data_IF_355195221503
#
_entry.id   IF_355195221503
#
_cell.length_a   1.000
_cell.length_b   1.000
_cell.length_c   1.000
_cell.angle_alpha   90.00
_cell.angle_beta   90.00
_cell.angle_gamma   90.00
#
_symmetry.space_group_name_H-M   'P 1'
#
loop_
_entity.id
_entity.type
_entity.pdbx_description
1 polymer ?
#
# COMPACT_ATOMS: atom_id res chain seq x y z
N UNK A 1 -19.69 -15.53 7.55
CA UNK A 1 -18.10 -14.88 6.78
C UNK A 1 -18.47 -14.02 5.75
N UNK A 2 -19.86 -14.57 4.60
CA UNK A 2 -19.98 -13.97 3.31
C UNK A 2 -20.52 -12.61 3.45
N UNK A 3 -21.08 -12.13 4.78
CA UNK A 3 -22.03 -10.81 4.23
C UNK A 3 -21.12 -9.51 4.59
N UNK A 4 -20.11 -9.88 5.50
CA UNK A 4 -19.44 -8.62 5.84
C UNK A 4 -18.22 -8.09 4.05
N UNK A 5 -18.00 -9.11 3.57
CA UNK A 5 -17.23 -9.46 2.54
C UNK A 5 -18.13 -8.99 1.12
N UNK A 6 -19.12 -9.02 1.29
CA UNK A 6 -20.28 -8.59 -0.02
C UNK A 6 -19.90 -6.89 0.55
N UNK A 7 -20.74 -6.14 1.51
CA UNK A 7 -20.66 -4.93 2.49
C UNK A 7 -19.41 -4.53 2.04
N UNK A 8 -17.92 -4.72 2.60
CA UNK A 8 -16.64 -4.73 1.92
C UNK A 8 -16.67 -4.06 0.30
N UNK A 9 -17.44 -5.02 -0.18
CA UNK A 9 -17.10 -4.41 -1.86
C UNK A 9 -18.36 -3.19 -2.32
N UNK A 10 -18.72 -3.35 -1.72
CA UNK A 10 -19.59 -2.17 -2.18
C UNK A 10 -19.22 -0.77 -1.34
N UNK A 11 -18.95 -0.74 -0.32
CA UNK A 11 -18.28 0.31 0.30
C UNK A 11 -16.92 0.54 -0.21
N UNK A 12 -15.93 -0.16 -0.91
CA UNK A 12 -15.02 -0.14 -2.04
C UNK A 12 -15.58 0.23 -3.49
N UNK A 13 -16.77 0.07 -3.71
CA UNK A 13 -17.12 0.36 -5.15
C UNK A 13 -16.16 1.49 -5.51
N UNK A 14 -16.27 2.95 -4.77
CA UNK A 14 -16.23 4.28 -5.54
C UNK A 14 -14.51 4.38 -5.77
N UNK A 15 -13.62 3.45 -4.38
CA UNK A 15 -11.98 2.73 -4.73
C UNK A 15 -11.78 2.46 -6.21
N UNK A 16 -12.36 1.18 -6.26
CA UNK A 16 -12.64 0.53 -7.44
C UNK A 16 -12.77 0.93 -8.68
N UNK A 17 -13.85 1.75 -9.10
CA UNK A 17 -14.27 3.09 -9.73
C UNK A 17 -13.27 3.53 -10.78
N UNK A 18 -12.85 4.22 -9.41
CA UNK A 18 -11.01 5.62 -9.85
C UNK A 18 -10.34 4.62 -10.45
N UNK A 19 -9.93 3.45 -9.83
CA UNK A 19 -8.60 2.54 -10.73
C UNK A 19 -9.17 2.07 -12.03
N UNK A 20 -10.47 1.83 -12.18
CA UNK A 20 -10.71 1.06 -13.59
C UNK A 20 -11.06 2.69 -14.79
N UNK A 21 -11.60 3.50 -14.09
CA UNK A 21 -11.09 4.88 -14.64
C UNK A 21 -9.31 5.19 -15.09
N UNK A 22 -8.93 5.21 -14.16
CA UNK A 22 -7.49 5.24 -13.90
C UNK A 22 -6.83 4.78 -15.16
N UNK A 23 -6.99 3.10 -15.07
CA UNK A 23 -6.76 2.33 -15.99
C UNK A 23 -7.08 2.65 -17.66
N UNK A 24 -8.12 2.72 -17.59
CA UNK A 24 -8.97 2.73 -18.59
C UNK A 24 -8.37 4.08 -19.42
N UNK A 25 -8.07 5.24 -18.97
CA UNK A 25 -7.52 6.97 -19.16
C UNK A 25 -6.03 6.39 -20.08
N UNK A 26 -5.26 5.50 -19.29
CA UNK A 26 -3.66 5.08 -19.23
C UNK A 26 -3.92 3.52 -21.02
N UNK A 27 -4.81 3.60 -20.76
CA UNK A 27 -5.00 2.09 -21.61
C UNK A 27 -5.32 2.82 -23.18
N UNK A 28 -6.41 4.17 -23.41
CA UNK A 28 -6.42 4.82 -24.14
C UNK A 28 -5.41 6.03 -24.67
N UNK A 29 -4.40 6.41 -23.81
CA UNK A 29 -3.17 7.33 -24.00
C UNK A 29 -2.32 5.98 -24.57
N UNK A 30 -1.68 4.97 -24.55
CA UNK A 30 -0.77 4.13 -24.43
C UNK A 30 -1.28 3.39 -25.90
N UNK A 31 -2.82 3.21 -26.10
CA UNK A 31 -2.98 2.43 -27.17
C UNK A 31 -2.72 0.53 -26.71
N UNK A 32 -2.94 0.51 -25.17
CA UNK A 32 -2.65 -0.84 -25.02
C UNK A 32 -4.39 -1.05 -24.66
N UNK A 33 -4.10 -2.32 -24.46
CA UNK A 33 -5.68 -3.30 -24.68
C UNK A 33 -5.72 -2.86 -22.60
N UNK A 34 -6.78 -2.50 -22.18
CA UNK A 34 -7.53 -2.53 -20.69
C UNK A 34 -6.98 -3.33 -20.16
N UNK A 35 -7.24 -4.88 -20.02
CA UNK A 35 -6.07 -5.79 -19.19
C UNK A 35 -5.59 -5.50 -18.72
N UNK A 36 -4.17 -4.99 -19.51
CA UNK A 36 -3.02 -4.91 -19.70
C UNK A 36 -2.47 -3.67 -18.82
N UNK A 37 -3.69 -2.63 -19.04
CA UNK A 37 -3.63 -1.41 -18.22
C UNK A 37 -4.03 -1.73 -16.93
N UNK A 38 -5.29 -2.50 -16.45
CA UNK A 38 -5.63 -2.86 -15.18
C UNK A 38 -4.47 -3.59 -14.42
N UNK A 39 -3.61 -4.35 -15.14
CA UNK A 39 -2.33 -4.91 -14.15
C UNK A 39 -1.43 -3.88 -14.20
N UNK A 40 -1.25 -3.13 -14.56
CA UNK A 40 0.14 -2.38 -14.59
C UNK A 40 -0.22 -1.30 -13.62
N UNK A 41 -1.68 -0.88 -13.73
CA UNK A 41 -1.65 0.23 -12.85
C UNK A 41 -2.61 0.52 -12.06
N UNK A 42 -3.38 -1.05 -11.55
CA UNK A 42 -4.81 -0.80 -10.76
C UNK A 42 -3.78 -1.97 -9.67
N UNK A 43 -4.31 -1.67 -8.10
CA UNK A 43 -3.94 -3.33 -7.08
C UNK A 43 -5.47 -4.35 -7.12
N UNK A 44 -5.79 -4.34 -7.88
CA UNK A 44 -7.05 -5.14 -7.81
C UNK A 44 -6.57 -6.42 -7.52
N UNK A 45 -5.45 -7.04 -8.13
CA UNK A 45 -5.03 -8.51 -8.39
C UNK A 45 -4.69 -8.61 -7.09
N UNK A 46 -4.02 -7.96 -6.16
CA UNK A 46 -3.72 -7.90 -5.29
C UNK A 46 -4.84 -7.68 -3.69
N UNK A 47 -6.47 -7.41 -3.88
CA UNK A 47 -6.96 -6.90 -3.80
C UNK A 47 -8.03 -8.33 -3.58
N UNK A 48 -7.64 -9.24 -4.76
CA UNK A 48 -8.79 -10.23 -4.94
C UNK A 48 -7.87 -11.46 -4.10
N UNK A 49 -6.25 -11.32 -3.70
CA UNK A 49 -5.55 -12.02 -2.63
C UNK A 49 -5.06 -13.04 -4.20
N UNK A 50 -4.85 -12.26 -4.93
CA UNK A 50 -3.80 -13.04 -6.01
C UNK A 50 -2.20 -12.63 -6.01
N UNK A 51 -2.07 -11.98 -4.93
CA UNK A 51 -0.40 -11.58 -4.71
C UNK A 51 0.17 -10.50 -5.94
N UNK A 52 1.09 -11.16 -6.47
CA UNK A 52 1.78 -10.65 -7.96
C UNK A 52 0.80 -11.47 -8.75
N UNK A 53 0.98 -11.03 -10.33
CA UNK A 53 0.78 -11.76 -10.80
C UNK A 53 1.39 -12.21 -11.96
N UNK A 54 1.89 -13.71 -12.55
CA UNK A 54 2.69 -13.53 -13.70
C UNK A 54 2.02 -14.08 -14.72
N UNK A 55 2.52 -13.10 -16.23
CA UNK A 55 2.02 -13.05 -17.09
C UNK A 55 2.23 -14.27 -18.01
N UNK A 56 3.28 -15.22 -17.55
CA UNK A 56 3.55 -16.58 -18.15
C UNK A 56 2.58 -17.68 -17.53
N UNK A 57 2.59 -17.68 -16.38
CA UNK A 57 1.37 -18.49 -15.99
C UNK A 57 0.49 -17.96 -14.76
N UNK A 58 -0.79 -17.30 -16.13
CA UNK A 58 -1.56 -16.18 -14.77
C UNK A 58 -2.85 -17.16 -13.88
N UNK A 59 -3.18 -16.95 -13.28
CA UNK A 59 -3.79 -17.90 -12.01
C UNK A 59 -5.07 -17.75 -13.11
N UNK A 60 -6.21 -19.02 -12.74
CA UNK A 60 -7.87 -19.09 -13.83
C UNK A 60 -8.23 -17.53 -12.78
N UNK A 61 -8.52 -17.10 -11.51
CA UNK A 61 -9.21 -16.24 -11.24
C UNK A 61 -8.63 -14.59 -12.00
N UNK A 62 -7.43 -14.68 -12.13
CA UNK A 62 -7.21 -13.38 -12.96
C UNK A 62 -7.34 -13.24 -14.05
N UNK A 63 -7.06 -14.81 -14.76
CA UNK A 63 -7.72 -15.09 -16.47
C UNK A 63 -9.22 -14.44 -16.54
N UNK A 64 -10.08 -15.24 -15.90
CA UNK A 64 -11.37 -15.29 -15.97
C UNK A 64 -12.14 -13.76 -15.83
N UNK A 65 -11.32 -12.93 -14.66
CA UNK A 65 -11.14 -11.29 -14.33
C UNK A 65 -11.27 -10.75 -15.55
N UNK A 66 -10.03 -10.70 -16.38
CA UNK A 66 -9.70 -10.09 -17.19
C UNK A 66 -10.09 -10.23 -19.08
N UNK A 67 -10.51 -11.68 -19.10
CA UNK A 67 -11.15 -11.89 -20.07
C UNK A 67 -12.11 -11.32 -20.03
N UNK A 68 -13.22 -11.12 -19.06
CA UNK A 68 -14.81 -10.85 -19.16
C UNK A 68 -14.73 -9.67 -19.49
N UNK A 69 -13.48 -8.61 -18.51
CA UNK A 69 -13.62 -7.51 -19.00
C UNK A 69 -13.44 -6.80 -20.49
N UNK A 70 -13.31 -7.94 -21.33
CA UNK A 70 -12.82 -7.44 -22.76
C UNK A 70 -14.21 -7.40 -23.58
N UNK A 71 -15.39 -8.54 -22.89
CA UNK A 71 -16.60 -8.06 -23.21
C UNK A 71 -17.33 -7.35 -23.06
N UNK A 72 -17.23 -6.62 -22.05
CA UNK A 72 -17.69 -5.54 -21.31
C UNK A 72 -17.67 -4.05 -21.81
N UNK A 73 -18.42 -3.28 -21.88
CA UNK A 73 -18.80 -2.31 -22.47
C UNK A 73 -18.59 -0.99 -22.17
N UNK A 74 -18.90 -1.20 -20.42
CA UNK A 74 -19.65 0.52 -19.94
C UNK A 74 -18.67 0.95 -19.19
N UNK A 75 -17.93 1.14 -18.19
CA UNK A 75 -17.25 1.60 -16.60
C UNK A 75 -18.31 0.56 -15.64
N UNK A 76 -19.61 1.25 -15.71
CA UNK A 76 -20.56 0.73 -14.51
C UNK A 76 -20.36 -0.99 -14.71
N UNK A 77 -20.48 -1.39 -16.03
CA UNK A 77 -20.39 -3.29 -16.16
C UNK A 77 -18.45 -3.60 -15.45
N UNK A 78 -17.89 -2.79 -16.57
CA UNK A 78 -16.59 -3.00 -15.49
C UNK A 78 -16.30 -3.36 -14.03
N UNK A 79 -17.21 -2.10 -13.42
CA UNK A 79 -17.06 -1.93 -12.05
C UNK A 79 -17.98 -3.31 -11.17
N UNK A 80 -19.31 -3.34 -12.22
CA UNK A 80 -20.40 -4.62 -11.46
C UNK A 80 -19.36 -5.60 -11.32
N UNK A 81 -18.57 -6.32 -12.58
CA UNK A 81 -18.02 -7.08 -12.09
C UNK A 81 -16.57 -7.37 -10.97
N UNK A 82 -15.43 -6.42 -11.07
CA UNK A 82 -15.27 -5.62 -10.53
C UNK A 82 -15.56 -6.18 -8.83
N UNK A 83 -16.47 -5.89 -8.32
CA UNK A 83 -17.48 -5.63 -6.84
C UNK A 83 -17.16 -7.37 -7.19
N UNK A 84 -17.98 -7.97 -7.87
CA UNK A 84 -18.65 -9.25 -7.47
C UNK A 84 -17.10 -9.73 -7.70
N UNK A 85 -16.10 -10.09 -8.72
CA UNK A 85 -14.56 -10.58 -7.94
C UNK A 85 -14.48 -10.30 -6.44
N UNK A 86 -14.39 -8.83 -6.73
CA UNK A 86 -13.71 -8.71 -4.96
C UNK A 86 -14.72 -9.36 -3.93
N UNK A 87 -15.88 -9.69 -4.31
CA UNK A 87 -16.34 -10.65 -3.20
C UNK A 87 -16.62 -11.20 -3.17
N UNK A 88 -16.33 -12.35 -3.99
CA UNK A 88 -15.64 -13.73 -4.34
C UNK A 88 -14.73 -13.92 -4.00
N UNK A 89 -13.83 -12.90 -3.54
CA UNK A 89 -12.18 -13.61 -3.54
C UNK A 89 -11.89 -13.77 -2.61
N UNK A 90 -11.04 -14.92 -2.40
CA UNK A 90 -10.84 -15.31 -0.69
C UNK A 90 -9.54 -14.68 -0.37
N UNK A 91 -9.80 -13.83 0.30
CA UNK A 91 -8.41 -12.68 0.88
C UNK A 91 -6.97 -13.63 1.27
N UNK A 92 -6.02 -13.08 0.64
CA UNK A 92 -4.80 -13.68 0.87
C UNK A 92 -4.15 -13.93 2.26
N UNK A 93 -3.73 -15.06 2.85
CA UNK A 93 -3.26 -15.42 4.40
C UNK A 93 -2.22 -13.99 4.37
N UNK A 94 -2.33 -13.54 5.55
CA UNK A 94 -0.97 -12.70 5.84
C UNK A 94 0.18 -13.22 6.95
N UNK A 95 0.84 -14.44 6.44
CA UNK A 95 1.31 -14.88 7.35
C UNK A 95 2.42 -14.44 7.96
N UNK A 96 3.15 -13.18 7.44
CA UNK A 96 4.26 -12.34 7.81
C UNK A 96 4.05 -12.10 9.64
N UNK A 97 5.49 -11.85 9.63
CA UNK A 97 5.90 -11.83 11.73
C UNK A 97 5.59 -10.55 11.96
N UNK A 98 4.89 -10.12 12.65
CA UNK A 98 4.50 -8.53 12.98
C UNK A 98 4.43 -7.87 13.98
N UNK A 99 4.52 -6.74 14.34
CA UNK A 99 4.50 -5.86 15.18
C UNK A 99 3.13 -4.95 15.45
N UNK A 100 2.29 -5.19 15.63
CA UNK A 100 1.10 -4.09 15.32
C UNK A 100 1.21 -3.97 14.30
N UNK A 101 0.99 -2.78 14.09
CA UNK A 101 0.76 -2.07 12.41
C UNK A 101 1.65 -2.01 11.96
N UNK A 102 3.27 -2.89 11.79
CA UNK A 102 4.13 -2.90 11.15
C UNK A 102 4.39 -4.01 11.05
N UNK A 103 5.53 -4.58 9.78
CA UNK A 103 5.92 -5.88 9.60
C UNK A 103 7.50 -5.43 9.20
N UNK A 104 8.47 -6.48 8.43
CA UNK A 104 9.61 -6.13 7.45
C UNK A 104 9.53 -7.21 6.64
N UNK A 105 10.21 -7.41 6.05
CA UNK A 105 11.27 -8.34 5.07
C UNK A 105 12.44 -8.16 5.27
N UNK A 106 13.11 -9.82 5.78
CA UNK A 106 14.71 -9.49 6.20
C UNK A 106 15.75 -9.28 5.64
N UNK A 107 16.86 -8.64 5.72
CA UNK A 107 17.64 -7.99 4.64
C UNK A 107 17.91 -8.95 3.44
N UNK A 108 17.83 -7.88 2.77
CA UNK A 108 18.71 -8.10 1.10
C UNK A 108 20.18 -8.52 1.27
N UNK A 109 20.81 -8.82 0.06
CA UNK A 109 22.19 -9.08 0.17
C UNK A 109 23.11 -7.50 -0.04
N UNK A 110 22.33 -6.75 0.90
CA UNK A 110 23.01 -5.12 1.00
C UNK A 110 23.20 -5.25 2.20
N UNK A 111 22.57 -6.23 3.22
CA UNK A 111 22.03 -6.26 4.42
C UNK A 111 20.54 -5.11 5.01
N UNK A 112 20.20 -4.22 3.44
CA UNK A 112 18.69 -3.36 3.87
C UNK A 112 17.82 -4.27 4.40
N UNK A 113 16.87 -4.16 5.36
CA UNK A 113 15.59 -4.53 5.95
C UNK A 113 14.61 -3.58 5.28
N UNK A 114 13.50 -3.91 4.86
CA UNK A 114 12.37 -2.97 3.97
C UNK A 114 10.91 -3.00 5.57
N UNK A 115 11.26 -2.25 5.72
CA UNK A 115 9.67 -1.74 6.79
C UNK A 115 8.67 -1.25 5.77
N UNK A 116 7.24 -2.11 6.88
CA UNK A 116 5.70 -1.93 6.07
C UNK A 116 5.28 -1.51 7.28
N UNK A 117 4.23 -0.92 6.84
CA UNK A 117 2.83 -0.23 7.50
C UNK A 117 1.68 -0.70 6.94
N UNK A 118 0.69 -1.08 7.79
CA UNK A 118 -0.96 -0.77 7.34
C UNK A 118 -1.54 -1.06 8.62
N UNK A 119 -3.21 -0.06 8.62
CA UNK A 119 -3.91 -0.23 9.37
C UNK A 119 -4.30 -1.53 9.96
N UNK A 120 -4.20 -2.10 11.12
CA UNK A 120 -4.60 -3.55 11.94
C UNK A 120 -5.13 -3.35 13.34
N UNK A 121 -4.77 -1.64 13.66
CA UNK A 121 -5.85 -1.36 14.98
C UNK A 121 -7.55 -2.00 15.15
N UNK A 122 -8.00 -2.78 16.09
CA UNK A 122 -9.17 -2.90 16.41
C UNK A 122 -10.30 -2.15 16.59
N UNK A 123 -9.74 -0.69 16.73
CA UNK A 123 -10.77 0.28 17.67
C UNK A 123 -10.88 1.39 16.27
N UNK A 124 -11.97 2.17 16.87
CA UNK A 124 -12.66 3.23 15.87
C UNK A 124 -11.89 3.82 15.42
N UNK A 125 -10.43 4.39 15.73
CA UNK A 125 -9.39 5.53 16.12
C UNK A 125 -8.10 5.28 15.30
N UNK A 126 -8.12 6.36 14.24
CA UNK A 126 -6.99 6.27 13.20
C UNK A 126 -5.48 5.67 13.90
N UNK A 127 -4.71 4.91 13.49
CA UNK A 127 -3.42 4.22 13.83
C UNK A 127 -1.98 5.11 14.03
N UNK A 128 -2.68 6.35 13.30
CA UNK A 128 -1.39 7.64 13.24
C UNK A 128 -2.39 8.66 14.44
N UNK A 129 -3.01 8.75 14.95
CA UNK A 129 -3.93 9.77 15.82
C UNK A 129 -2.86 9.90 16.94
N UNK A 130 -2.41 11.41 17.56
CA UNK A 130 -1.99 11.54 18.63
C UNK A 130 -1.39 10.39 19.52
N UNK A 131 -2.91 10.08 20.41
CA UNK A 131 -3.28 9.57 21.18
C UNK A 131 -2.39 8.00 21.13
N UNK A 132 -1.97 7.44 19.80
CA UNK A 132 -1.40 6.36 19.52
C UNK A 132 0.02 5.87 18.86
N UNK A 133 0.78 7.39 19.54
CA UNK A 133 2.39 7.56 19.23
C UNK A 133 3.19 7.03 19.93
N UNK A 134 3.09 6.85 20.97
CA UNK A 134 3.45 5.88 22.11
C UNK A 134 3.56 4.66 21.75
N UNK A 135 2.19 4.32 21.39
CA UNK A 135 2.19 2.75 21.35
C UNK A 135 2.68 2.25 20.15
N UNK A 136 2.71 3.06 18.75
CA UNK A 136 3.45 3.02 17.54
C UNK A 136 4.88 2.81 17.49
N UNK A 137 5.82 3.73 18.31
CA UNK A 137 6.70 3.80 18.67
C UNK A 137 7.57 2.59 19.63
N UNK A 138 6.85 2.24 20.52
CA UNK A 138 6.90 0.84 21.37
C UNK A 138 6.81 -0.40 20.18
N UNK A 139 5.70 -0.67 19.16
CA UNK A 139 5.86 -1.50 17.87
C UNK A 139 7.00 -1.32 17.31
N UNK A 140 7.93 -0.17 16.78
CA UNK A 140 8.91 -0.09 16.09
C UNK A 140 10.07 -0.60 16.49
N UNK A 141 10.05 -0.11 18.18
CA UNK A 141 11.23 -0.48 19.30
C UNK A 141 11.25 -2.17 18.90
N UNK A 142 10.87 -3.04 19.50
CA UNK A 142 10.01 -4.61 19.76
C UNK A 142 10.35 -5.21 18.28
N UNK A 143 10.27 -4.41 17.29
CA UNK A 143 10.75 -4.65 15.70
C UNK A 143 12.12 -5.07 15.23
N UNK A 144 12.35 -3.61 16.05
CA UNK A 144 13.57 -3.75 15.88
C UNK A 144 14.71 -4.37 16.55
N UNK A 145 14.55 -4.84 17.95
CA UNK A 145 15.10 -5.70 18.67
C UNK A 145 14.70 -7.01 18.51
N UNK A 146 13.88 -7.75 17.63
CA UNK A 146 14.11 -8.77 16.82
C UNK A 146 14.94 -8.43 15.95
N UNK A 147 14.61 -8.00 14.71
CA UNK A 147 15.55 -7.95 13.64
C UNK A 147 17.39 -7.99 14.24
N UNK A 148 17.23 -6.64 15.18
CA UNK A 148 19.15 -7.18 15.51
C UNK A 148 19.27 -8.80 16.33
N UNK A 149 18.34 -9.46 17.28
CA UNK A 149 18.68 -10.76 17.36
C UNK A 149 18.73 -11.32 16.03
N UNK A 150 17.89 -11.92 15.54
CA UNK A 150 17.52 -12.61 13.97
C UNK A 150 18.25 -12.39 12.44
N UNK A 151 18.95 -10.94 12.88
CA UNK A 151 19.30 -10.40 11.34
C UNK A 151 20.81 -9.81 12.14
N UNK A 152 21.45 -10.31 12.23
CA UNK A 152 23.10 -9.40 12.98
C UNK A 152 23.68 -8.86 12.08
N UNK A 153 23.76 -9.35 10.74
CA UNK A 153 24.02 -8.41 9.60
C UNK A 153 23.12 -7.47 8.84
N UNK A 154 22.21 -7.04 9.72
CA UNK A 154 21.24 -6.03 9.30
C UNK A 154 21.82 -4.40 9.17
N UNK A 155 22.05 -3.66 8.26
CA UNK A 155 23.15 -2.29 8.44
C UNK A 155 22.17 -1.28 8.08
N UNK A 156 20.76 -1.47 7.14
CA UNK A 156 20.36 0.07 7.27
C UNK A 156 18.84 -0.58 7.18
N UNK A 157 17.91 0.18 7.45
CA UNK A 157 15.94 0.29 7.63
C UNK A 157 15.96 1.01 6.31
N UNK A 158 15.34 0.36 4.90
CA UNK A 158 14.41 1.08 4.41
C UNK A 158 12.88 1.34 4.67
N UNK A 159 12.17 2.09 3.98
CA UNK A 159 10.99 2.27 3.67
C UNK A 159 10.52 3.03 2.20
N UNK A 160 9.01 2.76 2.01
CA UNK A 160 8.96 3.61 0.58
C UNK A 160 6.90 3.31 0.79
N UNK A 161 6.69 4.89 0.88
CA UNK A 161 4.97 5.20 1.34
C UNK A 161 5.22 6.66 1.39
N UNK A 162 3.64 6.83 0.52
CA UNK A 162 3.25 8.67 0.68
C UNK A 162 3.21 8.91 2.13
N UNK A 163 2.73 7.89 2.93
CA UNK A 163 2.76 8.78 4.73
C UNK A 163 3.87 8.91 5.11
N UNK A 164 5.09 8.88 4.30
CA UNK A 164 6.02 10.14 4.59
C UNK A 164 5.56 11.64 4.19
N UNK A 165 4.74 11.58 3.24
CA UNK A 165 4.47 13.15 3.42
C UNK A 165 3.50 13.71 4.67
N UNK A 166 3.61 12.72 5.83
CA UNK A 166 2.04 12.95 7.06
C UNK A 166 3.32 13.09 7.77
N UNK A 167 2.93 14.28 8.74
CA UNK A 167 3.70 14.55 9.85
C UNK A 167 3.17 13.85 10.62
N UNK A 168 2.67 13.10 11.16
CA UNK A 168 1.57 11.92 11.65
C UNK A 168 2.00 10.59 11.52
N UNK A 169 2.74 10.15 10.88
CA UNK A 169 4.04 9.04 10.33
C UNK A 169 5.08 9.37 10.74
N UNK A 170 5.75 10.75 10.08
CA UNK A 170 7.28 10.78 10.00
C UNK A 170 7.48 11.07 11.98
N UNK A 171 6.66 11.47 12.68
CA UNK A 171 7.33 11.36 13.96
C UNK A 171 7.44 10.43 14.84
N UNK A 172 7.27 9.13 14.00
CA UNK A 172 7.51 7.55 14.61
C UNK A 172 8.82 6.99 14.35
N UNK A 173 9.83 7.51 13.36
CA UNK A 173 10.87 7.66 13.00
C UNK A 173 12.23 8.13 13.58
N UNK A 174 13.26 7.60 13.75
CA UNK A 174 14.59 8.22 13.90
C UNK A 174 14.66 9.49 13.45
N UNK A 175 15.13 10.67 13.75
CA UNK A 175 15.35 11.97 12.99
C UNK A 175 16.43 11.78 11.68
N UNK A 176 17.34 11.15 11.44
CA UNK A 176 18.27 10.91 10.32
C UNK A 176 17.24 9.85 9.21
N UNK A 177 16.27 8.92 9.94
CA UNK A 177 15.42 8.58 8.43
C UNK A 177 14.59 9.57 8.20
N UNK A 178 13.66 10.65 9.00
CA UNK A 178 13.16 11.44 8.22
C UNK A 178 13.81 12.43 7.62
N UNK A 179 14.71 12.79 7.52
CA UNK A 179 15.83 13.88 7.09
C UNK A 179 16.37 12.94 5.61
N UNK A 180 15.70 11.54 5.41
CA UNK A 180 16.25 11.34 4.07
C UNK A 180 15.31 11.09 3.07
N UNK A 181 14.29 11.60 2.62
CA UNK A 181 13.64 11.33 1.43
C UNK A 181 14.06 11.40 0.16
N UNK A 182 13.47 10.83 -0.58
CA UNK A 182 14.01 10.32 -2.09
C UNK A 182 13.16 10.13 -2.60
N UNK A 183 13.43 10.69 -4.24
CA UNK A 183 12.44 10.12 -4.87
C UNK A 183 12.49 8.51 -4.99
N UNK A 184 11.54 7.90 -5.25
CA UNK A 184 11.74 6.21 -5.77
C UNK A 184 12.46 6.19 -6.90
N UNK A 185 13.29 5.41 -7.72
CA UNK A 185 13.52 5.16 -8.92
C UNK A 185 12.66 4.86 -9.60
N UNK A 186 11.31 4.01 -9.15
CA UNK A 186 10.62 3.46 -9.63
C UNK A 186 8.81 3.87 -8.89
N UNK A 187 8.11 3.88 -9.34
CA UNK A 187 6.58 4.27 -8.85
C UNK A 187 5.96 2.92 -9.43
N UNK A 188 5.43 2.24 -8.62
CA UNK A 188 4.55 1.02 -9.04
C UNK A 188 3.09 1.54 -8.48
N UNK A 189 2.34 1.09 -9.14
CA UNK A 189 0.71 1.28 -9.36
C UNK A 189 0.11 -0.01 -9.28
N UNK A 190 0.66 -1.46 -9.37
CA UNK A 190 0.10 -2.25 -8.76
C UNK A 190 0.21 -2.71 -7.61
N UNK A 191 0.67 -1.92 -6.71
CA UNK A 191 1.13 -2.15 -5.23
C UNK A 191 -0.32 -1.45 -3.87
N UNK A 192 -0.35 -2.00 -3.44
CA UNK A 192 -1.67 -1.49 -2.13
C UNK A 192 -0.80 -0.04 -1.72
N UNK A 193 0.60 0.43 -1.67
CA UNK A 193 0.79 1.22 -0.98
C UNK A 193 0.09 2.84 -1.94
N UNK A 194 0.27 3.05 -2.81
CA UNK A 194 -0.11 4.74 -3.59
C UNK A 194 -1.60 5.23 -3.83
N UNK A 195 -2.20 3.26 -3.90
CA UNK A 195 -3.68 3.61 -4.03
C UNK A 195 -3.94 3.58 -2.29
N UNK A 196 -3.22 3.53 -1.00
CA UNK A 196 -3.79 3.81 0.03
C UNK A 196 -4.28 5.15 0.96
N UNK A 197 -3.78 6.21 -0.04
CA UNK A 197 -4.20 7.65 0.22
C UNK A 197 -5.71 7.69 -0.08
N UNK A 198 -6.07 7.21 -0.67
CA UNK A 198 -7.71 7.09 -1.22
C UNK A 198 -8.64 6.50 -0.02
N UNK A 199 -8.47 6.48 0.81
CA UNK A 199 -8.77 5.31 1.59
C UNK A 199 -8.28 6.05 2.90
N UNK A 200 -9.45 6.08 3.92
CA UNK A 200 -9.81 6.35 5.64
C UNK A 200 -8.76 5.01 6.05
N UNK A 201 -8.53 5.14 7.24
CA UNK A 201 -8.04 4.10 7.82
C UNK A 201 -9.28 3.56 8.03
N UNK A 202 -10.29 3.05 8.09
CA UNK A 202 -11.41 1.96 7.95
C UNK A 202 -11.70 1.82 6.86
N UNK A 203 -11.18 1.90 5.46
CA UNK A 203 -11.41 1.64 4.29
C UNK A 203 -12.25 2.89 3.49
N UNK A 204 -12.83 3.72 4.00
CA UNK A 204 -13.33 4.56 2.95
C UNK A 204 -13.24 5.62 2.40
N UNK A 205 -13.57 6.05 1.54
CA UNK A 205 -13.13 6.48 -0.01
C UNK A 205 -12.84 8.13 0.88
N UNK A 206 -12.02 8.86 0.44
CA UNK A 206 -12.09 9.99 0.92
C UNK A 206 -11.69 10.96 -0.40
N UNK A 207 -12.94 11.48 -0.95
CA UNK A 207 -13.62 11.97 -1.66
C UNK A 207 -12.82 13.62 -2.18
N UNK A 208 -12.11 14.09 -1.55
CA UNK A 208 -11.32 15.13 -1.93
C UNK A 208 -10.16 14.40 -3.12
N UNK A 209 -9.27 13.33 -2.55
CA UNK A 209 -8.58 12.36 -2.74
C UNK A 209 -9.16 11.87 -4.21
N UNK A 210 -10.10 11.48 -3.88
CA UNK A 210 -10.91 10.75 -5.26
C UNK A 210 -11.24 11.68 -6.22
N UNK A 211 -11.30 12.94 -6.15
CA UNK A 211 -11.58 13.85 -6.94
C UNK A 211 -10.42 14.79 -7.34
N UNK A 212 -9.24 14.92 -6.70
CA UNK A 212 -8.19 15.09 -7.39
C UNK A 212 -7.42 14.37 -8.17
N UNK A 213 -7.43 13.06 -8.05
CA UNK A 213 -6.63 12.05 -8.98
C UNK A 213 -7.26 12.11 -10.44
N UNK A 214 -8.96 12.03 -10.37
CA UNK A 214 -9.66 12.40 -11.33
C UNK A 214 -9.25 13.34 -12.49
N UNK A 215 -9.19 14.35 -11.13
CA UNK A 215 -9.13 16.21 -12.19
C UNK A 215 -7.32 15.41 -12.50
N UNK A 216 -6.48 14.96 -11.91
CA UNK A 216 -5.12 14.72 -12.54
C UNK A 216 -5.36 14.09 -13.60
N UNK A 217 -6.19 13.27 -13.94
CA UNK A 217 -6.10 12.09 -15.42
C UNK A 217 -5.96 12.99 -16.42
N UNK A 218 -7.01 14.14 -16.39
CA UNK A 218 -6.31 14.87 -17.63
C UNK A 218 -5.32 15.79 -18.09
N UNK A 219 -4.62 15.63 -17.19
CA UNK A 219 -2.76 16.03 -17.35
C UNK A 219 -1.92 14.83 -16.89
N UNK A 220 -2.59 13.24 -17.03
CA UNK A 220 -1.24 12.63 -17.03
C UNK A 220 -0.36 12.07 -18.10
N UNK A 221 0.59 11.95 -17.69
CA UNK A 221 1.58 11.31 -18.87
C UNK A 221 2.04 10.68 -18.37
N UNK A 222 2.48 9.02 -19.81
CA UNK A 222 2.43 7.91 -19.26
C UNK A 222 3.66 7.27 -18.98
N UNK A 223 4.80 8.04 -18.88
CA UNK A 223 5.98 7.93 -17.93
C UNK A 223 6.13 8.29 -16.79
N UNK A 224 5.00 8.80 -15.81
CA UNK A 224 4.76 9.36 -14.79
C UNK A 224 3.07 9.53 -14.46
N UNK A 225 2.57 8.17 -14.65
CA UNK A 225 1.34 8.57 -13.90
C UNK A 225 1.35 8.40 -12.64
N UNK A 226 1.64 7.93 -11.76
CA UNK A 226 1.94 8.28 -10.44
C UNK A 226 1.76 9.57 -9.67
N UNK A 227 2.41 11.16 -10.81
CA UNK A 227 2.12 12.03 -10.92
C UNK A 227 0.52 12.69 -10.52
N UNK A 228 -0.51 11.78 -11.27
CA UNK A 228 -2.12 12.12 -11.18
C UNK A 228 -2.11 12.19 -9.15
N UNK A 229 -1.55 11.42 -8.58
CA UNK A 229 -2.18 11.30 -6.67
C UNK A 229 -1.52 12.76 -6.34
N UNK A 230 -1.99 13.14 -5.14
CA UNK A 230 -1.65 14.09 -4.56
C UNK A 230 -0.69 13.64 -3.55
N UNK A 231 -0.24 12.67 -3.11
CA UNK A 231 0.88 12.51 -2.32
C UNK A 231 2.14 11.41 -3.12
N UNK A 232 3.17 11.83 -3.03
CA UNK A 232 4.44 11.04 -3.99
C UNK A 232 4.92 10.11 -2.94
N UNK A 233 4.69 8.93 -3.61
CA UNK A 233 5.46 8.09 -2.69
C UNK A 233 7.23 8.51 -2.38
N UNK A 234 7.87 8.41 -1.05
CA UNK A 234 8.86 8.94 -0.98
C UNK A 234 9.82 7.13 -0.60
N UNK A 235 10.79 7.31 -0.62
CA UNK A 235 11.91 6.44 -0.40
C UNK A 235 12.99 7.19 0.48
N UNK A 236 12.85 6.36 2.09
CA UNK A 236 14.21 6.48 3.28
C UNK A 236 14.36 5.88 3.46
N UNK A 237 15.47 5.94 3.73
CA UNK A 237 16.77 5.19 4.63
C UNK A 237 17.62 5.45 5.57
N UNK A 238 17.95 5.05 6.26
CA UNK A 238 18.88 5.10 7.69
C UNK A 238 19.39 4.13 7.94
N UNK A 239 21.01 4.17 8.68
CA UNK A 239 21.79 3.19 9.07
C UNK A 239 20.70 2.28 10.43
N UNK A 240 21.23 0.97 10.93
CA UNK A 240 19.96 0.02 11.84
C UNK A 240 20.44 0.59 12.88
N UNK A 241 21.79 1.25 13.07
CA UNK A 241 22.11 1.71 14.46
C UNK A 241 21.29 2.80 14.77
N UNK A 242 20.90 3.96 13.87
CA UNK A 242 20.27 5.16 14.24
C UNK A 242 18.49 4.95 14.86
N UNK A 243 18.25 3.71 14.44
CA UNK A 243 17.05 2.75 15.03
C UNK A 243 17.15 2.33 16.56
N UNK A 244 18.68 1.64 16.50
CA UNK A 244 18.78 1.27 17.85
C UNK A 244 18.97 1.85 18.93
N UNK A 245 19.95 3.12 18.33
CA UNK A 245 20.07 4.55 19.06
C UNK A 245 19.10 5.02 20.14
N UNK A 246 18.11 5.14 18.73
CA UNK A 246 16.78 6.31 19.00
C UNK A 246 15.55 5.48 19.68
N UNK A 247 15.81 4.27 20.07
CA UNK A 247 14.34 2.96 20.89
C UNK A 247 15.38 2.82 22.21
N UNK A 248 16.56 2.48 22.02
CA UNK A 248 17.35 2.23 23.19
C UNK A 248 17.43 3.36 24.27
N UNK A 249 17.57 4.92 23.54
CA UNK A 249 17.69 5.41 24.69
C UNK A 249 16.37 6.24 25.14
N UNK A 250 15.42 5.51 24.51
CA UNK A 250 13.81 6.29 25.00
C UNK A 250 13.44 4.90 26.44
N UNK A 251 13.33 5.46 27.56
CA UNK A 251 13.16 4.26 28.82
C UNK A 251 12.10 3.99 28.85
N UNK A 252 10.93 4.46 27.29
CA UNK A 252 9.10 3.94 27.62
C UNK A 252 9.30 2.41 26.96
N UNK A 253 10.43 2.11 26.38
CA UNK A 253 10.29 0.71 25.38
C UNK A 253 10.08 -0.10 25.91
N UNK A 254 10.22 -0.75 27.33
CA UNK A 254 10.25 -1.71 28.27
C UNK A 254 9.24 -1.87 28.90
N UNK A 255 7.89 -2.09 28.24
CA UNK A 255 6.91 -2.57 29.19
C UNK A 255 6.93 -4.50 28.75
N UNK A 256 6.95 -5.41 29.63
CA UNK A 256 7.25 -6.81 29.47
C UNK A 256 5.77 -7.30 28.99
#
# INVERSE_FOLDING_TARGET
MEPERREEAERLRPYFAVQLQFAERLAALSGSPLPKAVLRYTNLHRRFGLGSVDLANPRPEWLRFVTRLTTLRTLQEHLDWTVSCYADATPAADAALRFGCFRFDPPDTDGVVRIHFSSRDADDVSPLAPGKMDRRQAELAQMCAHIGLHHPDAKAIRGASWLYNLDAYRRLFPPAYVASPTAPPHVRLDGTSTWGQLLTYRGDVKAQVRDQILNGLAKVELDAPWRAFPLQALGVQAPFSAFQDYFVADPRAVVR
#
